data_IF_345104773919
#
_entry.id   IF_345104773919
#
_cell.length_a   1.000
_cell.length_b   1.000
_cell.length_c   1.000
_cell.angle_alpha   90.00
_cell.angle_beta   90.00
_cell.angle_gamma   90.00
#
_symmetry.space_group_name_H-M   'P 1'
#
loop_
_entity.id
_entity.type
_entity.pdbx_description
1 polymer ?
#
# COMPACT_ATOMS: atom_id res chain seq x y z
N UNK A 1 44.35 -21.53 26.46
CA UNK A 1 43.67 -21.42 25.21
C UNK A 1 44.33 -20.11 24.35
N UNK A 2 45.20 -20.71 23.41
CA UNK A 2 46.01 -19.66 22.62
C UNK A 2 44.96 -19.32 21.43
N UNK A 3 45.21 -18.35 20.89
CA UNK A 3 44.17 -18.04 19.57
C UNK A 3 43.83 -18.78 18.07
N UNK A 4 45.33 -19.35 18.00
CA UNK A 4 45.92 -20.62 16.56
C UNK A 4 44.15 -21.93 17.15
N UNK A 5 44.58 -22.09 18.50
CA UNK A 5 43.58 -23.10 18.81
C UNK A 5 42.22 -23.25 18.77
N UNK A 6 41.84 -21.17 19.18
CA UNK A 6 40.20 -20.54 19.10
C UNK A 6 39.93 -20.71 18.19
N UNK A 7 40.48 -20.51 16.83
CA UNK A 7 39.77 -20.88 15.45
C UNK A 7 39.91 -22.18 14.87
N UNK A 8 40.70 -23.03 14.97
CA UNK A 8 40.31 -24.34 15.25
C UNK A 8 39.65 -24.86 15.88
N UNK A 9 38.84 -24.77 16.81
CA UNK A 9 37.43 -25.14 17.68
C UNK A 9 36.29 -24.23 17.18
N UNK A 10 36.39 -23.14 16.44
CA UNK A 10 35.55 -22.18 15.77
C UNK A 10 35.13 -23.18 14.29
N UNK A 11 35.94 -23.50 13.90
CA UNK A 11 35.86 -24.02 12.08
C UNK A 11 35.44 -25.57 12.73
N UNK A 12 35.61 -25.93 13.77
CA UNK A 12 35.35 -27.54 14.12
C UNK A 12 33.52 -27.56 15.21
N UNK A 13 33.52 -26.49 15.50
CA UNK A 13 32.03 -25.88 15.80
C UNK A 13 30.96 -25.61 14.85
N UNK A 14 31.91 -24.57 13.84
CA UNK A 14 31.09 -24.26 12.91
C UNK A 14 30.31 -25.73 11.34
N UNK A 15 31.66 -27.16 11.69
CA UNK A 15 31.40 -27.92 10.90
C UNK A 15 30.50 -29.39 11.45
N UNK A 16 30.27 -29.19 12.96
CA UNK A 16 29.32 -30.17 13.68
C UNK A 16 28.12 -29.36 13.30
N UNK A 17 27.76 -28.40 13.69
CA UNK A 17 26.72 -27.21 13.47
C UNK A 17 25.94 -27.50 11.70
N UNK A 18 26.67 -27.92 10.95
CA UNK A 18 26.32 -28.16 9.79
C UNK A 18 26.40 -29.93 9.54
N UNK A 19 26.94 -30.80 10.16
CA UNK A 19 26.10 -31.93 9.97
C UNK A 19 24.98 -31.91 10.98
N UNK A 20 24.90 -31.39 12.44
CA UNK A 20 23.51 -31.12 13.01
C UNK A 20 22.51 -31.03 12.05
N UNK A 21 22.95 -29.89 11.46
CA UNK A 21 21.79 -29.53 10.33
C UNK A 21 21.42 -30.18 9.08
N UNK A 22 22.18 -31.30 8.77
CA UNK A 22 21.80 -32.07 7.90
C UNK A 22 21.63 -33.29 8.32
N UNK A 23 21.37 -33.69 9.28
CA UNK A 23 20.75 -34.69 10.04
C UNK A 23 19.15 -34.33 10.56
N UNK A 24 19.27 -32.99 10.95
CA UNK A 24 18.33 -32.36 11.25
C UNK A 24 17.28 -32.22 10.02
N UNK A 25 18.04 -32.07 8.86
CA UNK A 25 16.99 -32.18 7.24
C UNK A 25 16.52 -33.45 7.01
N UNK A 26 17.57 -34.73 7.28
CA UNK A 26 17.20 -35.44 6.73
C UNK A 26 15.95 -36.65 7.74
N UNK A 27 16.12 -36.30 9.60
CA UNK A 27 14.81 -36.56 9.93
C UNK A 27 13.82 -35.86 9.70
N UNK A 28 13.67 -34.35 9.05
CA UNK A 28 12.70 -34.00 8.64
C UNK A 28 12.27 -34.22 7.40
N UNK A 29 13.03 -35.00 6.33
CA UNK A 29 12.56 -35.97 5.04
C UNK A 29 11.93 -37.00 5.51
N UNK A 30 12.33 -37.91 6.49
CA UNK A 30 11.75 -39.48 6.69
C UNK A 30 10.28 -38.97 6.78
N UNK A 31 10.46 -38.10 8.38
CA UNK A 31 8.73 -37.95 8.98
C UNK A 31 8.30 -36.97 7.96
N UNK A 32 7.92 -37.33 6.46
CA UNK A 32 6.95 -36.44 5.60
C UNK A 32 5.82 -36.98 5.59
N UNK A 33 5.99 -38.62 5.67
CA UNK A 33 4.90 -39.68 5.65
C UNK A 33 4.46 -39.85 7.00
N UNK A 34 4.75 -38.95 8.16
CA UNK A 34 4.22 -39.36 9.54
C UNK A 34 2.85 -38.71 9.98
N UNK A 35 2.06 -39.63 10.79
CA UNK A 35 1.10 -38.57 11.22
C UNK A 35 1.19 -37.59 11.80
N UNK A 36 -0.06 -36.71 11.93
CA UNK A 36 0.02 -35.49 12.22
C UNK A 36 0.46 -35.26 13.47
N UNK A 37 0.02 -35.97 14.83
CA UNK A 37 0.91 -36.38 16.15
C UNK A 37 2.09 -36.95 16.51
N UNK A 38 2.87 -37.40 15.95
CA UNK A 38 3.97 -37.79 15.60
C UNK A 38 4.42 -36.75 15.13
N UNK A 39 4.52 -35.96 13.97
CA UNK A 39 5.08 -34.62 13.34
C UNK A 39 5.19 -33.80 14.93
N UNK A 40 4.00 -33.08 15.23
CA UNK A 40 4.11 -32.43 16.17
C UNK A 40 5.06 -33.07 17.66
N UNK A 41 5.15 -34.22 17.65
CA UNK A 41 5.73 -35.06 19.35
C UNK A 41 7.47 -34.67 18.77
N UNK A 42 7.92 -35.29 17.56
CA UNK A 42 9.02 -34.92 17.07
C UNK A 42 9.88 -33.28 16.68
N UNK A 43 8.33 -32.07 17.00
CA UNK A 43 8.74 -31.64 16.99
C UNK A 43 9.09 -30.59 18.32
N UNK A 44 8.67 -30.84 19.12
CA UNK A 44 8.40 -31.05 20.43
C UNK A 44 10.20 -31.35 21.13
N UNK A 45 10.14 -32.43 20.45
CA UNK A 45 11.96 -33.09 20.98
C UNK A 45 12.52 -32.23 20.29
N UNK A 46 12.50 -32.15 19.08
CA UNK A 46 13.73 -30.98 18.44
C UNK A 46 14.19 -29.82 19.29
N UNK A 47 13.13 -29.45 19.98
CA UNK A 47 12.96 -27.76 20.64
C UNK A 47 13.60 -28.51 21.78
N UNK A 48 13.63 -29.61 22.44
CA UNK A 48 14.40 -29.68 23.75
C UNK A 48 15.76 -30.07 23.26
N UNK A 49 15.92 -30.30 22.20
CA UNK A 49 17.14 -30.78 22.06
C UNK A 49 17.93 -29.69 21.58
N UNK A 50 17.60 -28.72 21.00
CA UNK A 50 18.20 -27.32 20.36
C UNK A 50 18.03 -26.56 21.78
N UNK A 51 17.27 -26.66 22.93
CA UNK A 51 16.79 -25.71 24.06
C UNK A 51 18.72 -26.32 25.21
N UNK A 52 18.41 -27.91 25.08
CA UNK A 52 20.10 -28.22 25.81
C UNK A 52 21.07 -27.99 24.93
N UNK A 53 21.11 -28.34 23.91
CA UNK A 53 22.40 -27.63 23.23
C UNK A 53 22.81 -25.87 23.96
N UNK A 54 21.51 -25.38 23.49
CA UNK A 54 22.04 -24.02 23.98
C UNK A 54 22.33 -23.45 25.30
N UNK A 55 21.83 -25.06 26.39
CA UNK A 55 22.23 -24.92 27.78
C UNK A 55 23.96 -25.19 28.00
N UNK A 56 24.14 -26.27 26.76
CA UNK A 56 25.73 -26.82 27.00
C UNK A 56 26.27 -25.67 26.33
N UNK A 57 26.23 -25.35 25.45
CA UNK A 57 27.04 -23.99 24.95
C UNK A 57 27.02 -22.59 26.11
N UNK A 58 25.63 -22.60 27.19
CA UNK A 58 26.04 -21.38 28.35
C UNK A 58 27.37 -22.18 29.30
N UNK A 59 26.68 -23.16 29.85
CA UNK A 59 27.53 -23.90 31.07
C UNK A 59 29.09 -24.15 30.69
N UNK A 60 29.70 -24.00 29.01
CA UNK A 60 30.79 -24.55 28.86
C UNK A 60 31.88 -23.41 29.54
N UNK A 61 33.09 -23.59 29.95
CA UNK A 61 33.83 -22.99 30.28
C UNK A 61 35.16 -24.08 30.11
N UNK A 62 36.18 -23.02 29.44
CA UNK A 62 36.85 -21.49 29.72
C UNK A 62 35.96 -20.74 28.80
N UNK A 63 35.80 -19.59 29.10
CA UNK A 63 35.13 -18.87 28.35
C UNK A 63 35.52 -18.17 26.70
N UNK A 64 36.41 -18.70 26.17
CA UNK A 64 37.59 -18.76 24.65
C UNK A 64 36.69 -20.06 24.17
N UNK A 65 36.31 -21.37 24.49
CA UNK A 65 36.12 -21.79 24.04
C UNK A 65 34.05 -22.16 23.94
N UNK A 66 33.54 -21.12 25.31
CA UNK A 66 32.28 -20.87 25.03
C UNK A 66 31.82 -19.86 24.11
N UNK A 67 32.81 -18.90 23.23
CA UNK A 67 32.70 -18.03 22.78
C UNK A 67 32.64 -18.78 21.07
N UNK A 68 33.63 -19.86 21.00
CA UNK A 68 33.21 -21.03 19.89
C UNK A 68 32.10 -21.54 19.82
N UNK A 69 31.69 -22.53 20.64
CA UNK A 69 30.81 -22.90 21.04
C UNK A 69 29.58 -22.25 20.29
N UNK A 70 29.50 -20.67 21.06
CA UNK A 70 28.29 -20.02 20.74
C UNK A 70 28.43 -19.43 18.95
N UNK A 71 29.30 -19.24 17.94
CA UNK A 71 29.96 -19.70 17.04
C UNK A 71 28.85 -20.77 15.98
N UNK A 72 28.83 -21.82 16.91
CA UNK A 72 28.45 -23.13 16.37
C UNK A 72 27.05 -22.76 16.44
N UNK A 73 26.32 -22.61 16.87
CA UNK A 73 25.02 -23.00 17.24
C UNK A 73 24.62 -21.49 16.58
N UNK A 74 25.11 -20.49 16.67
CA UNK A 74 24.53 -19.28 15.87
C UNK A 74 24.39 -19.72 14.51
N UNK A 75 25.42 -20.46 13.98
CA UNK A 75 25.84 -20.75 12.28
C UNK A 75 24.61 -21.34 12.12
N UNK A 76 24.20 -22.79 12.58
CA UNK A 76 23.08 -23.79 13.12
C UNK A 76 21.51 -22.85 12.79
N UNK A 77 21.69 -22.08 13.63
CA UNK A 77 20.39 -21.01 14.19
C UNK A 77 20.10 -20.78 12.40
N UNK A 78 21.23 -20.01 12.34
CA UNK A 78 21.16 -19.00 11.14
C UNK A 78 20.58 -19.95 9.87
N UNK A 79 20.58 -20.87 9.88
CA UNK A 79 20.52 -22.10 8.36
C UNK A 79 19.13 -22.51 8.70
N UNK A 80 18.93 -22.76 10.35
CA UNK A 80 17.42 -23.26 10.52
C UNK A 80 16.43 -22.30 10.58
N UNK A 81 16.69 -20.88 10.83
CA UNK A 81 16.01 -19.86 10.27
C UNK A 81 15.75 -19.36 8.82
N UNK A 82 16.71 -19.51 7.99
CA UNK A 82 16.78 -19.29 6.97
C UNK A 82 15.51 -18.75 5.78
N UNK A 83 15.19 -20.37 6.02
CA UNK A 83 13.71 -20.13 5.01
C UNK A 83 12.80 -19.82 5.27
N UNK A 84 12.36 -19.38 6.80
CA UNK A 84 11.53 -18.62 7.61
C UNK A 84 11.54 -17.57 7.30
N UNK A 85 12.59 -17.03 7.15
CA UNK A 85 13.06 -15.22 6.63
C UNK A 85 12.42 -15.13 5.03
N UNK A 86 13.26 -15.96 4.74
CA UNK A 86 12.59 -16.04 3.14
C UNK A 86 11.28 -15.77 3.27
N UNK A 87 10.19 -17.14 3.50
CA UNK A 87 8.92 -16.77 3.43
C UNK A 87 8.56 -15.43 4.02
N UNK A 88 8.28 -15.11 5.44
CA UNK A 88 7.91 -13.85 5.70
C UNK A 88 8.36 -12.37 5.07
N UNK A 89 9.65 -12.60 4.29
CA UNK A 89 10.01 -11.82 3.43
C UNK A 89 9.22 -11.80 1.96
N UNK A 90 8.89 -12.95 1.65
CA UNK A 90 8.03 -13.67 0.96
C UNK A 90 6.61 -12.45 0.87
N UNK A 91 5.96 -12.69 2.03
CA UNK A 91 4.66 -12.28 1.93
C UNK A 91 4.73 -10.81 2.31
N UNK A 92 5.81 -10.10 3.16
CA UNK A 92 5.86 -8.88 3.22
C UNK A 92 5.31 -8.19 2.08
N UNK A 93 6.41 -8.83 0.68
CA UNK A 93 6.44 -7.89 -0.66
C UNK A 93 5.19 -8.60 -1.23
N UNK A 94 4.51 -9.28 -0.79
CA UNK A 94 3.32 -9.71 -1.39
C UNK A 94 2.19 -8.71 -1.04
N UNK A 95 2.08 -8.59 0.30
CA UNK A 95 1.20 -7.66 0.70
C UNK A 95 1.13 -6.26 0.22
N UNK A 96 2.61 -5.04 -0.41
CA UNK A 96 2.90 -4.24 -0.35
C UNK A 96 2.90 -4.55 -1.85
N UNK A 97 2.85 -5.64 -2.20
CA UNK A 97 2.67 -5.62 -4.08
C UNK A 97 1.05 -4.96 -4.50
N UNK A 98 0.45 -6.02 -3.63
CA UNK A 98 -1.05 -6.29 -3.36
C UNK A 98 -1.94 -5.51 -3.50
N UNK A 99 -1.87 -4.33 -2.69
CA UNK A 99 -2.55 -3.37 -2.20
C UNK A 99 -2.38 -1.63 -2.82
N UNK A 100 -1.32 -1.40 -3.54
CA UNK A 100 -0.95 0.15 -4.50
C UNK A 100 -1.95 -0.91 -6.00
N UNK A 101 -1.44 -2.12 -6.09
CA UNK A 101 -1.96 -2.51 -7.18
C UNK A 101 -3.54 -2.72 -7.56
N UNK A 102 -4.48 -3.00 -6.64
CA UNK A 102 -5.87 -3.04 -6.37
C UNK A 102 -6.69 -1.31 -6.66
N UNK A 103 -5.59 -0.91 -5.53
CA UNK A 103 -6.10 1.18 -5.36
C UNK A 103 -6.12 1.59 -7.02
N UNK A 104 -4.77 1.16 -7.48
CA UNK A 104 -4.28 1.98 -8.83
C UNK A 104 -5.48 1.89 -9.72
N UNK A 105 -5.70 0.59 -9.99
CA UNK A 105 -6.69 -0.30 -10.69
C UNK A 105 -8.11 0.26 -10.22
N UNK A 106 -8.51 0.22 -9.52
CA UNK A 106 -9.86 0.74 -9.37
C UNK A 106 -10.10 2.47 -9.66
N UNK A 107 -8.83 2.98 -9.28
CA UNK A 107 -9.10 5.08 -9.10
C UNK A 107 -8.55 5.31 -10.51
N UNK A 108 -7.97 4.07 -11.37
CA UNK A 108 -7.51 4.71 -13.30
C UNK A 108 -8.38 3.90 -13.74
N UNK A 109 -9.67 2.96 -13.52
CA UNK A 109 -10.32 2.23 -14.85
C UNK A 109 -11.12 3.16 -15.24
N UNK A 110 -11.51 2.95 -16.51
CA UNK A 110 -12.81 4.33 -17.21
C UNK A 110 -14.12 3.88 -16.79
N UNK A 111 -14.92 4.40 -16.13
CA UNK A 111 -15.93 4.45 -16.28
C UNK A 111 -17.21 3.67 -17.16
N UNK A 112 -17.84 2.99 -16.25
CA UNK A 112 -18.79 1.66 -16.99
C UNK A 112 -19.76 2.48 -17.95
N UNK A 113 -20.51 1.94 -18.68
CA UNK A 113 -21.63 2.76 -19.55
C UNK A 113 -22.88 3.63 -18.66
N UNK A 114 -23.31 2.44 -17.51
CA UNK A 114 -24.42 2.98 -16.52
C UNK A 114 -23.65 3.97 -15.84
N UNK A 115 -22.38 4.19 -15.34
CA UNK A 115 -21.86 5.36 -14.63
C UNK A 115 -21.44 6.67 -15.35
N UNK A 116 -21.03 6.33 -17.14
CA UNK A 116 -21.03 7.37 -17.65
C UNK A 116 -22.90 8.19 -17.73
N UNK A 117 -23.50 7.28 -18.46
CA UNK A 117 -25.00 7.51 -18.15
C UNK A 117 -25.53 7.90 -17.24
N UNK A 118 -25.58 7.68 -15.63
CA UNK A 118 -25.89 8.53 -15.01
C UNK A 118 -24.74 9.71 -14.54
N UNK A 119 -24.05 9.87 -14.67
CA UNK A 119 -23.36 11.08 -14.54
C UNK A 119 -23.70 12.17 -15.92
N UNK A 120 -24.22 11.83 -17.18
CA UNK A 120 -24.87 12.78 -17.87
C UNK A 120 -26.41 12.70 -17.40
N UNK A 121 -27.11 11.98 -16.34
CA UNK A 121 -28.79 12.45 -16.18
C UNK A 121 -28.37 13.27 -14.82
N UNK A 122 -27.36 13.17 -14.43
CA UNK A 122 -27.25 13.90 -12.90
C UNK A 122 -26.50 15.80 -14.01
N UNK A 123 -25.98 15.24 -14.18
CA UNK A 123 -25.56 16.70 -15.38
C UNK A 123 -27.20 17.66 -16.00
N UNK A 124 -27.82 17.24 -16.15
CA UNK A 124 -29.05 17.63 -16.86
C UNK A 124 -29.96 17.75 -15.32
N UNK A 125 -29.73 17.03 -14.26
CA UNK A 125 -30.91 17.60 -12.88
C UNK A 125 -29.79 18.62 -12.17
N UNK A 126 -28.85 18.60 -12.35
CA UNK A 126 -27.87 19.65 -11.62
C UNK A 126 -28.44 21.53 -12.98
N UNK A 127 -28.00 21.30 -13.71
CA UNK A 127 -28.69 22.47 -14.45
C UNK A 127 -29.84 23.08 -14.74
N UNK A 128 -30.97 22.05 -14.28
CA UNK A 128 -32.15 22.54 -13.76
C UNK A 128 -32.34 22.64 -12.42
N UNK A 129 -31.67 22.63 -11.16
CA UNK A 129 -32.04 22.79 -10.16
C UNK A 129 -31.16 23.92 -10.34
N UNK A 130 -30.05 24.34 -10.73
CA UNK A 130 -29.88 25.88 -10.85
C UNK A 130 -30.35 26.96 -11.00
N UNK A 131 -30.93 26.51 -12.33
CA UNK A 131 -32.02 27.29 -13.57
C UNK A 131 -33.20 27.60 -12.22
N UNK A 132 -33.50 26.72 -11.60
CA UNK A 132 -34.64 27.20 -10.56
C UNK A 132 -34.26 27.97 -9.17
N UNK A 133 -32.93 27.72 -9.07
CA UNK A 133 -31.91 28.18 -8.02
C UNK A 133 -31.65 29.68 -7.66
N UNK A 134 -31.38 30.49 -9.19
CA UNK A 134 -31.32 31.74 -9.40
C UNK A 134 -32.21 32.15 -8.91
N UNK A 135 -32.04 33.46 -8.20
CA UNK A 135 -33.24 34.19 -7.29
C UNK A 135 -32.52 35.90 -8.54
N UNK A 136 -33.58 36.13 -9.42
CA UNK A 136 -33.03 37.99 -9.44
C UNK A 136 -33.62 39.32 -8.87
N UNK A 137 -33.00 39.45 -8.25
CA UNK A 137 -33.11 40.31 -6.83
C UNK A 137 -33.54 41.57 -7.69
N UNK A 138 -32.78 42.39 -8.45
CA UNK A 138 -33.45 43.83 -9.25
C UNK A 138 -33.10 43.14 -10.75
N UNK A 139 -34.60 44.25 -11.43
CA UNK A 139 -34.15 44.08 -13.00
C UNK A 139 -34.91 45.24 -13.57
N UNK A 140 -34.40 46.34 -13.25
CA UNK A 140 -35.07 47.93 -13.62
C UNK A 140 -34.81 48.01 -15.16
N UNK A 141 -35.40 48.61 -15.59
CA UNK A 141 -35.53 48.80 -17.25
C UNK A 141 -35.56 47.82 -18.09
N UNK A 142 -36.10 46.27 -17.27
CA UNK A 142 -36.71 45.15 -18.15
C UNK A 142 -34.90 45.22 -19.15
N UNK A 143 -33.79 44.92 -18.62
CA UNK A 143 -32.43 44.87 -18.57
C UNK A 143 -32.45 43.24 -19.27
N UNK A 144 -33.02 42.48 -17.98
CA UNK A 144 -33.12 40.89 -18.45
C UNK A 144 -34.63 40.53 -19.02
N UNK A 145 -34.63 39.51 -20.19
CA UNK A 145 -33.24 39.33 -20.63
C UNK A 145 -32.53 39.88 -21.90
N UNK A 146 -31.43 39.39 -21.74
CA UNK A 146 -30.63 40.23 -22.45
C UNK A 146 -31.12 39.96 -24.22
N UNK A 147 -31.48 41.21 -24.65
CA UNK A 147 -32.15 41.45 -25.80
C UNK A 147 -30.66 42.13 -27.08
N UNK A 148 -29.66 42.48 -26.43
CA UNK A 148 -28.36 42.93 -27.33
C UNK A 148 -27.61 41.91 -27.26
N UNK A 149 -27.26 41.19 -28.21
CA UNK A 149 -26.13 40.10 -27.53
C UNK A 149 -24.45 40.66 -27.78
N UNK A 150 -24.54 41.81 -27.96
CA UNK A 150 -23.09 42.47 -27.74
C UNK A 150 -22.58 43.43 -26.32
N UNK A 151 -21.66 42.24 -25.15
CA UNK A 151 -21.84 42.75 -23.77
C UNK A 151 -20.38 42.64 -23.05
N UNK A 152 -20.38 43.36 -22.38
CA UNK A 152 -18.75 43.58 -21.88
C UNK A 152 -18.65 42.93 -20.06
N UNK A 153 -17.94 41.90 -20.22
CA UNK A 153 -17.72 40.92 -18.78
C UNK A 153 -16.53 41.49 -17.91
N UNK A 154 -17.06 41.51 -17.06
CA UNK A 154 -15.92 42.28 -15.86
C UNK A 154 -16.24 41.18 -14.58
N UNK A 155 -14.71 41.51 -13.89
CA UNK A 155 -14.94 40.61 -12.56
C UNK A 155 -14.00 39.00 -12.63
N UNK A 156 -13.32 39.22 -11.85
CA UNK A 156 -12.38 37.68 -11.67
C UNK A 156 -13.48 36.48 -11.44
N UNK A 157 -14.37 36.54 -10.51
CA UNK A 157 -15.32 35.58 -10.84
C UNK A 157 -16.24 34.88 -12.26
N UNK A 158 -15.96 35.83 -13.08
CA UNK A 158 -16.38 35.76 -14.48
C UNK A 158 -15.00 34.59 -15.18
N UNK A 159 -14.16 34.74 -14.79
CA UNK A 159 -13.25 33.72 -15.54
C UNK A 159 -12.59 32.91 -14.82
N UNK A 160 -13.01 32.69 -13.54
CA UNK A 160 -13.26 31.49 -12.50
C UNK A 160 -13.92 31.65 -11.81
N UNK A 161 -15.48 30.87 -12.17
CA UNK A 161 -16.53 30.66 -11.52
C UNK A 161 -16.43 30.00 -10.13
N UNK A 162 -17.34 30.33 -9.30
CA UNK A 162 -17.32 29.82 -7.27
C UNK A 162 -18.51 28.68 -7.56
N UNK A 163 -18.36 27.47 -7.75
CA UNK A 163 -19.56 26.43 -7.88
C UNK A 163 -19.70 26.12 -6.59
N UNK A 164 -19.05 25.80 -5.48
CA UNK A 164 -18.89 25.97 -4.27
C UNK A 164 -18.56 26.18 -3.56
N UNK A 165 -18.62 25.79 -2.06
CA UNK A 165 -18.12 26.35 -0.35
C UNK A 165 -16.60 25.27 -0.56
N UNK A 166 -15.68 25.43 -0.04
CA UNK A 166 -14.63 24.99 0.20
C UNK A 166 -14.73 23.65 1.45
N UNK A 167 -14.04 22.77 1.86
CA UNK A 167 -14.04 21.79 2.63
C UNK A 167 -14.62 20.45 2.29
N UNK A 168 -15.07 19.92 3.30
CA UNK A 168 -15.87 17.94 3.68
C UNK A 168 -16.99 18.27 2.26
N UNK A 169 -17.49 18.90 1.82
CA UNK A 169 -18.40 19.29 0.71
C UNK A 169 -18.12 20.14 -0.01
N UNK A 170 -16.86 19.90 -0.88
CA UNK A 170 -16.10 20.73 -1.95
C UNK A 170 -16.40 19.88 -3.04
N UNK A 171 -16.95 20.66 -3.93
CA UNK A 171 -17.56 20.09 -5.45
C UNK A 171 -16.11 20.25 -6.28
N UNK A 172 -15.80 18.99 -6.72
CA UNK A 172 -15.12 19.31 -8.09
C UNK A 172 -15.60 19.80 -9.28
N UNK A 173 -14.26 20.59 -9.89
CA UNK A 173 -15.48 21.93 -10.76
C UNK A 173 -15.22 20.32 -12.17
N UNK A 174 -14.21 18.83 -12.60
CA UNK A 174 -14.46 18.45 -13.68
C UNK A 174 -15.63 18.46 -14.17
N UNK A 175 -15.91 19.03 -15.60
CA UNK A 175 -16.73 19.34 -16.45
C UNK A 175 -17.96 20.16 -16.35
N UNK A 176 -17.78 21.23 -15.61
CA UNK A 176 -18.31 22.35 -14.87
C UNK A 176 -17.93 23.14 -16.12
N UNK A 177 -19.18 23.93 -16.71
CA UNK A 177 -18.78 25.36 -18.28
C UNK A 177 -18.31 26.20 -17.66
N UNK A 178 -17.25 26.84 -18.18
CA UNK A 178 -16.79 28.06 -17.27
C UNK A 178 -18.20 29.14 -18.44
N UNK A 179 -18.16 30.56 -17.85
CA UNK A 179 -18.90 31.18 -18.29
C UNK A 179 -18.90 31.81 -19.50
N UNK A 180 -17.81 32.25 -20.25
CA UNK A 180 -17.26 32.26 -21.59
C UNK A 180 -18.40 31.19 -22.37
N UNK A 181 -17.73 29.50 -22.04
CA UNK A 181 -17.88 28.82 -23.10
C UNK A 181 -19.65 28.78 -22.65
N UNK A 182 -20.48 29.34 -21.86
CA UNK A 182 -21.67 29.54 -21.70
C UNK A 182 -22.15 30.27 -22.64
N UNK A 183 -21.48 31.46 -22.38
CA UNK A 183 -22.12 32.74 -23.62
C UNK A 183 -21.49 32.11 -25.37
N UNK A 184 -20.78 31.26 -25.70
CA UNK A 184 -20.53 31.08 -26.52
C UNK A 184 -21.40 30.02 -26.97
N UNK A 185 -21.64 29.10 -26.21
CA UNK A 185 -23.35 28.22 -26.30
C UNK A 185 -24.01 29.18 -27.02
N UNK A 186 -24.82 29.91 -26.10
CA UNK A 186 -25.55 31.25 -26.21
C UNK A 186 -25.80 31.93 -27.44
N UNK A 187 -24.58 31.55 -28.09
CA UNK A 187 -24.55 33.08 -29.26
C UNK A 187 -24.04 34.31 -28.94
N UNK A 188 -23.73 34.49 -27.62
CA UNK A 188 -23.52 35.79 -27.31
C UNK A 188 -22.03 36.14 -27.14
N UNK A 189 -22.18 37.30 -27.90
CA UNK A 189 -20.87 38.24 -28.21
C UNK A 189 -20.36 39.08 -26.85
N UNK A 190 -19.28 38.52 -26.87
CA UNK A 190 -18.36 39.40 -25.22
C UNK A 190 -17.25 39.85 -25.73
N UNK A 191 -16.78 40.67 -24.82
CA UNK A 191 -15.11 41.43 -24.65
C UNK A 191 -15.22 41.22 -22.81
N UNK A 192 -13.46 40.97 -22.76
CA UNK A 192 -13.48 40.75 -21.65
C UNK A 192 -13.12 42.24 -21.27
N UNK A 193 -13.60 42.65 -20.11
CA UNK A 193 -12.69 43.99 -19.48
C UNK A 193 -11.72 43.30 -18.31
N UNK A 194 -10.49 44.18 -18.32
CA UNK A 194 -9.37 44.44 -17.53
C UNK A 194 -9.79 44.47 -16.14
#
# INVERSE_FOLDING_TARGET
MDYREYRRLVKQYRAEARQRFADLKDRRRQRRGATITERLDARRAERVETRAWHAEVRSAAPRRERKARRKGYKAFRKRQHRWIKLTAMGVVVALIAGAPGSWYYTATRPATEDQASARDRSLQVADQVMAEGLVLLENEGNVLPLTDRRVSVFGASAAAPVYGGGGAGGISSVGAQSLFSALDGAGIDYRVGA
#
